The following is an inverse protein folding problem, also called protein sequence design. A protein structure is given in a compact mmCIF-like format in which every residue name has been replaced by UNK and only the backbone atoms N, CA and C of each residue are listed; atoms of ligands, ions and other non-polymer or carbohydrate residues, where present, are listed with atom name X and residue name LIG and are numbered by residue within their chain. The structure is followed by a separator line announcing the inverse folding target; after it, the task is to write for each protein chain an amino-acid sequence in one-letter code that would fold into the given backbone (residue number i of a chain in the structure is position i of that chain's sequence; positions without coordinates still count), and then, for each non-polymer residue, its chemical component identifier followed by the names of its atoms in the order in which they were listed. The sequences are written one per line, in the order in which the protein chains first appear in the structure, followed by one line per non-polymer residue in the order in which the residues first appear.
data_IF_474708091806
#
_entry.id   IF_474708091806
#
_cell.length_a   1.000
_cell.length_b   1.000
_cell.length_c   1.000
_cell.angle_alpha   90.00
_cell.angle_beta   90.00
_cell.angle_gamma   90.00
#
_symmetry.space_group_name_H-M   'P 1'
#
loop_
_entity.id
_entity.type
_entity.pdbx_description
1 polymer ?
#
# COMPACT_ATOMS: atom_id res chain seq x y z
N UNK A 1 14.25 5.93 23.28
CA UNK A 1 15.54 4.70 23.54
C UNK A 1 14.75 3.48 24.58
N UNK A 2 14.37 1.83 24.22
CA UNK A 2 14.06 1.37 24.95
C UNK A 2 15.05 0.37 25.41
N UNK A 3 14.71 0.49 26.76
CA UNK A 3 16.23 -0.70 27.41
C UNK A 3 15.30 -2.08 28.06
N UNK A 4 16.05 -3.01 28.08
CA UNK A 4 15.08 -4.10 28.90
C UNK A 4 15.18 -4.10 30.22
N UNK A 5 14.24 -5.02 31.05
CA UNK A 5 14.37 -4.70 32.44
C UNK A 5 15.68 -5.31 33.28
N UNK A 6 16.48 -5.36 32.23
CA UNK A 6 18.06 -5.84 32.61
C UNK A 6 19.28 -4.42 32.71
N UNK A 7 18.33 -3.23 32.10
CA UNK A 7 19.03 -2.11 31.27
C UNK A 7 20.34 -2.62 30.38
N UNK A 8 20.00 -3.36 29.95
CA UNK A 8 20.50 -3.41 28.33
C UNK A 8 20.03 -2.77 27.54
N UNK A 9 20.86 -2.48 26.75
CA UNK A 9 19.98 -1.79 25.29
C UNK A 9 19.21 -2.71 24.84
N UNK A 10 18.08 -2.56 24.43
CA UNK A 10 17.59 -3.62 23.57
C UNK A 10 16.67 -2.76 22.26
N UNK A 11 17.79 -3.61 21.12
CA UNK A 11 17.36 -3.00 20.01
C UNK A 11 16.27 -4.18 19.26
N UNK A 12 15.35 -2.98 19.00
CA UNK A 12 14.10 -3.94 18.43
C UNK A 12 14.48 -4.15 17.24
N UNK A 13 15.29 -3.88 16.34
CA UNK A 13 15.93 -4.45 15.13
C UNK A 13 17.59 -3.77 14.86
N UNK A 14 18.13 -4.01 14.44
CA UNK A 14 19.63 -3.77 13.38
C UNK A 14 19.07 -4.32 12.13
N UNK A 15 18.54 -3.12 10.94
CA UNK A 15 18.50 -3.18 9.19
C UNK A 15 19.80 -2.17 9.37
N UNK A 16 20.82 -2.63 8.43
CA UNK A 16 21.42 -1.90 8.15
C UNK A 16 21.21 -0.90 7.20
N UNK A 17 20.87 0.32 7.65
CA UNK A 17 20.29 1.40 6.86
C UNK A 17 21.44 2.67 7.09
N UNK A 18 22.57 2.29 6.50
CA UNK A 18 23.24 3.39 5.66
C UNK A 18 23.10 3.90 4.13
N UNK A 19 21.91 2.94 3.71
CA UNK A 19 22.07 3.17 2.16
C UNK A 19 20.64 3.40 1.36
N UNK A 20 19.51 3.48 2.85
CA UNK A 20 18.32 4.14 2.75
C UNK A 20 17.56 3.31 2.76
N UNK A 21 16.07 3.23 3.02
CA UNK A 21 15.19 2.60 2.60
C UNK A 21 15.12 2.93 1.28
N UNK A 22 14.43 1.74 0.45
CA UNK A 22 14.51 2.10 -1.19
C UNK A 22 13.12 2.28 -1.65
N UNK A 23 12.74 3.69 -2.41
CA UNK A 23 11.54 4.25 -2.64
C UNK A 23 11.32 3.28 -4.17
N UNK A 24 10.43 3.04 -4.42
CA UNK A 24 9.81 2.09 -5.29
C UNK A 24 9.57 2.96 -6.62
N UNK A 25 9.86 1.83 -8.03
CA UNK A 25 9.80 2.78 -8.84
C UNK A 25 8.40 2.59 -9.10
N UNK A 26 7.41 3.38 -9.50
CA UNK A 26 5.80 3.46 -10.00
C UNK A 26 5.88 3.40 -11.71
N UNK A 27 7.21 3.88 -12.49
CA UNK A 27 7.07 4.11 -14.21
C UNK A 27 7.00 2.89 -14.33
N UNK A 28 6.12 2.79 -15.44
CA UNK A 28 6.16 1.46 -16.48
C UNK A 28 6.83 1.97 -18.15
N UNK A 29 6.35 3.21 -18.35
CA UNK A 29 6.61 3.78 -19.95
C UNK A 29 7.71 4.80 -19.97
N UNK A 30 7.42 5.78 -21.13
CA UNK A 30 7.74 7.39 -21.08
C UNK A 30 6.57 7.71 -20.65
N UNK A 31 6.86 9.16 -20.23
CA UNK A 31 5.41 9.83 -20.23
C UNK A 31 5.79 11.36 -19.97
N UNK A 32 4.42 12.56 -20.52
CA UNK A 32 4.76 13.55 -20.80
C UNK A 32 4.28 14.28 -19.31
N UNK A 33 5.50 15.67 -19.11
CA UNK A 33 5.52 16.31 -18.69
C UNK A 33 4.64 17.72 -18.68
N UNK A 34 3.72 17.86 -18.41
CA UNK A 34 3.62 19.59 -18.65
C UNK A 34 4.46 20.47 -18.45
N UNK A 35 4.57 21.77 -19.30
CA UNK A 35 5.92 22.48 -19.37
C UNK A 35 4.83 23.50 -18.32
N UNK A 36 5.64 23.41 -17.05
CA UNK A 36 5.23 24.65 -15.88
C UNK A 36 6.69 24.16 -14.94
N UNK A 37 6.11 25.63 -13.51
CA UNK A 37 7.18 25.66 -13.06
C UNK A 37 6.51 24.97 -11.24
N UNK A 38 6.40 24.06 -11.05
CA UNK A 38 5.54 23.37 -9.63
C UNK A 38 6.32 23.24 -8.80
N UNK A 39 5.78 23.68 -7.77
CA UNK A 39 6.45 23.34 -6.22
C UNK A 39 5.71 23.06 -5.28
N UNK A 40 6.11 21.70 -4.50
CA UNK A 40 5.23 21.29 -3.40
C UNK A 40 4.93 22.30 -2.35
N UNK A 41 3.84 22.22 -1.91
CA UNK A 41 3.27 23.27 -1.09
C UNK A 41 4.21 22.90 0.11
N UNK A 42 4.72 24.35 0.44
CA UNK A 42 4.89 24.48 2.25
C UNK A 42 4.73 23.83 3.51
N UNK A 43 2.93 23.84 3.38
CA UNK A 43 2.51 23.43 4.33
C UNK A 43 1.95 21.80 4.65
N UNK A 44 2.91 20.66 3.43
CA UNK A 44 2.50 19.52 3.40
C UNK A 44 2.99 18.83 4.48
N UNK A 45 2.19 17.98 5.64
CA UNK A 45 3.22 17.25 6.28
C UNK A 45 4.38 16.22 5.73
N UNK A 46 5.49 16.20 6.52
CA UNK A 46 6.42 15.24 6.21
C UNK A 46 6.14 13.71 6.41
N UNK A 47 6.27 12.97 5.56
CA UNK A 47 6.61 11.39 5.05
C UNK A 47 7.08 10.60 5.23
N UNK A 48 8.10 10.99 5.32
CA UNK A 48 9.17 9.87 5.10
C UNK A 48 10.68 10.50 5.21
N UNK A 49 11.31 10.26 6.13
CA UNK A 49 13.01 10.79 6.49
C UNK A 49 13.89 9.74 5.47
N UNK A 50 14.52 10.56 4.35
CA UNK A 50 15.70 10.05 4.40
C UNK A 50 17.27 10.34 4.87
N UNK A 51 17.35 9.45 4.96
CA UNK A 51 18.92 9.52 6.26
C UNK A 51 20.24 10.12 5.60
N UNK A 52 20.42 9.69 4.13
CA UNK A 52 21.62 10.34 3.13
C UNK A 52 21.30 11.76 2.93
N UNK A 53 20.66 12.25 2.89
CA UNK A 53 20.32 13.83 2.90
C UNK A 53 19.84 14.27 4.49
N UNK A 54 19.59 13.51 5.31
CA UNK A 54 19.23 14.17 6.21
C UNK A 54 17.43 14.81 6.17
N UNK A 55 16.73 14.86 5.47
CA UNK A 55 15.47 15.94 5.32
C UNK A 55 14.36 14.47 4.56
N UNK A 56 13.21 15.25 4.88
CA UNK A 56 11.86 14.90 4.70
C UNK A 56 11.28 14.62 3.02
N UNK A 57 10.76 13.50 3.02
CA UNK A 57 9.97 13.81 1.44
C UNK A 57 8.69 14.35 2.60
N UNK A 58 8.03 14.83 1.46
CA UNK A 58 6.32 15.17 1.57
C UNK A 58 5.36 14.20 0.74
N UNK A 59 5.80 14.01 -0.12
CA UNK A 59 4.92 13.30 -1.23
C UNK A 59 5.50 12.00 -1.96
N UNK A 60 5.29 11.01 -1.91
CA UNK A 60 5.82 9.16 -2.74
C UNK A 60 5.91 9.03 -4.16
N UNK A 61 6.61 8.88 -4.73
CA UNK A 61 5.71 8.74 -6.09
C UNK A 61 4.87 7.78 -6.39
N UNK A 62 4.34 7.97 -7.37
CA UNK A 62 3.06 7.94 -8.03
C UNK A 62 1.75 7.95 -7.15
N UNK A 63 2.17 9.03 -6.09
CA UNK A 63 0.46 9.66 -5.82
C UNK A 63 -0.03 10.56 -6.57
N UNK A 64 -1.28 10.57 -6.68
CA UNK A 64 -1.62 11.63 -7.40
C UNK A 64 -2.09 12.74 -6.33
N UNK A 65 -1.85 13.72 -7.74
CA UNK A 65 -1.43 15.04 -7.24
C UNK A 65 -2.52 16.21 -7.90
N UNK A 66 -3.06 17.15 -6.91
CA UNK A 66 -3.67 18.75 -7.10
C UNK A 66 -2.63 20.04 -6.71
N UNK A 67 -3.35 21.17 -7.10
CA UNK A 67 -3.22 21.89 -6.73
C UNK A 67 -3.97 22.47 -5.33
N UNK A 68 -2.99 23.55 -4.54
CA UNK A 68 -3.80 24.60 -3.61
C UNK A 68 -4.31 25.80 -4.45
N UNK A 69 -4.42 26.74 -3.75
CA UNK A 69 -5.29 27.63 -4.10
C UNK A 69 -3.75 28.41 -4.40
N UNK A 70 -2.71 28.38 -3.74
CA UNK A 70 -1.61 29.19 -4.47
C UNK A 70 -0.69 28.54 -6.02
N UNK A 71 -1.23 27.48 -6.59
CA UNK A 71 -0.73 26.50 -7.27
C UNK A 71 0.12 25.97 -7.20
N UNK A 72 0.35 25.54 -5.75
CA UNK A 72 1.46 25.04 -5.23
C UNK A 72 0.69 23.49 -5.30
N UNK A 73 1.56 22.34 -5.53
CA UNK A 73 1.69 21.17 -5.58
C UNK A 73 1.11 20.12 -4.33
N UNK A 74 0.25 19.84 -4.19
CA UNK A 74 0.07 18.90 -3.24
C UNK A 74 -0.60 17.54 -3.32
N UNK A 75 -0.80 16.37 -2.44
CA UNK A 75 -1.79 15.30 -2.90
C UNK A 75 -3.19 15.47 -2.82
N UNK A 76 -4.11 14.32 -3.46
CA UNK A 76 -5.14 15.16 -4.14
C UNK A 76 -6.18 14.50 -2.70
N UNK A 77 -5.56 13.81 -1.79
CA UNK A 77 -6.54 13.41 -0.52
C UNK A 77 -6.38 14.82 0.25
N UNK A 78 -6.14 15.78 0.41
CA UNK A 78 -6.28 17.11 1.36
C UNK A 78 -7.39 17.46 0.98
N UNK A 79 -8.08 17.44 -0.32
CA UNK A 79 -9.72 18.27 -0.66
C UNK A 79 -10.47 16.89 0.13
N UNK A 80 -10.49 15.77 1.03
CA UNK A 80 -11.27 15.28 1.65
C UNK A 80 -10.94 14.83 2.72
N UNK A 81 -9.88 14.77 3.61
CA UNK A 81 -9.46 14.27 4.70
C UNK A 81 -9.26 15.75 6.09
N UNK A 82 -8.24 16.50 5.21
CA UNK A 82 -7.42 17.37 5.83
C UNK A 82 -6.26 17.20 6.53
N UNK A 83 -5.62 17.64 7.46
CA UNK A 83 -3.97 18.20 7.12
C UNK A 83 -3.94 17.42 8.57
N UNK A 84 -2.73 16.52 9.01
CA UNK A 84 -2.69 15.79 10.42
C UNK A 84 -0.92 16.64 10.62
N UNK A 85 -0.72 17.40 11.42
CA UNK A 85 0.85 17.41 11.49
C UNK A 85 1.21 16.55 13.01
N UNK A 86 2.22 16.48 12.92
CA UNK A 86 3.02 15.52 13.69
C UNK A 86 4.11 15.80 14.87
N UNK A 87 4.60 15.59 15.82
CA UNK A 87 6.15 15.96 15.94
C UNK A 87 7.06 16.02 15.30
N UNK A 88 7.38 14.97 14.22
CA UNK A 88 8.31 15.53 12.92
C UNK A 88 8.16 16.62 12.20
N UNK A 89 6.68 16.88 11.88
CA UNK A 89 6.09 18.43 11.58
C UNK A 89 6.65 19.51 11.91
N UNK A 90 6.65 19.13 13.31
CA UNK A 90 7.53 21.01 14.05
C UNK A 90 8.54 20.74 13.83
N UNK A 91 9.46 19.21 14.09
CA UNK A 91 11.19 19.72 14.20
C UNK A 91 11.62 19.94 13.10
N UNK A 92 11.00 19.42 11.44
CA UNK A 92 11.13 19.86 10.25
C UNK A 92 10.74 21.20 10.00
N UNK A 93 10.22 21.85 10.92
CA UNK A 93 9.37 23.44 10.17
C UNK A 93 8.83 23.79 9.80
N UNK A 94 7.61 22.68 9.26
CA UNK A 94 6.35 22.38 8.61
C UNK A 94 5.68 24.05 8.65
N UNK A 95 5.49 24.09 7.56
CA UNK A 95 4.42 25.55 7.69
C UNK A 95 2.98 24.63 7.70
N UNK A 96 1.97 26.07 8.85
CA UNK A 96 1.38 25.40 9.15
C UNK A 96 0.06 26.17 8.27
N UNK A 97 -1.08 25.07 7.71
CA UNK A 97 -2.03 26.00 6.56
C UNK A 97 -2.83 26.59 7.20
N UNK A 98 -2.62 26.88 8.19
CA UNK A 98 -4.02 27.29 9.33
C UNK A 98 -3.32 29.23 9.39
N UNK A 99 -2.15 28.91 9.90
CA UNK A 99 -1.58 30.46 10.23
C UNK A 99 -0.25 30.37 9.11
N UNK A 100 0.11 30.39 8.22
CA UNK A 100 1.25 31.03 7.64
C UNK A 100 2.43 30.24 8.27
N UNK A 101 2.96 30.26 9.59
CA UNK A 101 4.04 30.02 10.15
C UNK A 101 4.53 29.10 10.74
N UNK A 102 5.33 28.60 10.89
CA UNK A 102 6.00 27.45 11.65
C UNK A 102 4.91 26.55 12.11
N UNK A 103 4.60 25.19 12.02
CA UNK A 103 4.00 24.58 12.80
C UNK A 103 4.88 24.34 14.55
N UNK A 104 3.90 25.12 15.49
CA UNK A 104 4.15 25.19 16.68
C UNK A 104 4.02 23.52 17.32
N UNK A 105 3.00 23.10 17.26
CA UNK A 105 2.90 21.82 18.58
C UNK A 105 2.07 20.62 17.26
N UNK A 106 1.90 19.16 17.52
CA UNK A 106 0.98 18.46 16.55
C UNK A 106 -0.18 18.85 16.83
N UNK A 107 -0.98 18.74 15.78
CA UNK A 107 -2.39 19.70 15.14
C UNK A 107 -3.03 19.12 14.43
N UNK A 108 -4.27 18.77 14.26
CA UNK A 108 -5.20 18.39 13.59
C UNK A 108 -6.16 19.46 12.46
N UNK A 109 -6.67 19.77 11.47
CA UNK A 109 -7.06 20.57 10.96
C UNK A 109 -8.18 19.55 10.01
N UNK A 110 -8.96 19.62 10.21
CA UNK A 110 -9.61 18.94 9.64
C UNK A 110 -10.90 19.37 8.03
N UNK A 111 -10.80 18.99 7.09
CA UNK A 111 -11.08 18.84 6.05
C UNK A 111 -12.19 19.63 5.87
N UNK A 112 -11.95 20.73 5.43
CA UNK A 112 -13.05 22.12 4.97
C UNK A 112 -13.15 23.21 6.47
N UNK A 113 -12.38 22.73 7.46
CA UNK A 113 -12.24 23.23 8.80
C UNK A 113 -11.42 24.55 8.69
N UNK A 114 -10.33 24.55 7.96
CA UNK A 114 -9.53 25.57 7.29
C UNK A 114 -10.09 26.73 6.60
N UNK A 115 -10.48 27.92 7.30
CA UNK A 115 -10.62 29.20 6.92
C UNK A 115 -10.10 29.94 6.65
N UNK A 116 -8.77 29.73 7.20
CA UNK A 116 -7.77 31.17 7.08
C UNK A 116 -6.75 30.24 6.41
N UNK A 117 -6.63 29.82 4.65
CA UNK A 117 -5.29 29.41 4.62
C UNK A 117 -4.41 30.10 4.14
N UNK A 118 -3.27 29.50 4.67
CA UNK A 118 -2.04 30.11 4.64
C UNK A 118 -2.04 31.66 5.86
N UNK A 119 -2.72 32.01 6.48
CA UNK A 119 -3.00 33.17 7.23
C UNK A 119 -3.27 34.33 6.37
N UNK A 120 -4.56 33.84 5.76
CA UNK A 120 -5.13 34.93 4.81
C UNK A 120 -6.59 34.62 5.55
N UNK A 121 -7.23 35.54 6.03
CA UNK A 121 -8.59 35.52 6.63
C UNK A 121 -9.75 35.77 5.62
N UNK A 122 -10.55 34.51 6.09
CA UNK A 122 -11.77 34.28 5.03
C UNK A 122 -11.74 33.24 3.90
N UNK A 123 -10.13 33.10 3.18
CA UNK A 123 -9.78 31.97 2.39
C UNK A 123 -10.05 30.71 3.03
N UNK A 124 -11.02 29.79 2.41
CA UNK A 124 -10.57 28.52 2.77
C UNK A 124 -9.80 27.49 2.34
N UNK A 125 -9.08 26.59 2.45
CA UNK A 125 -8.32 25.73 1.91
C UNK A 125 -9.08 24.86 0.77
N UNK A 126 -8.56 25.03 -0.34
CA UNK A 126 -9.01 24.58 -1.71
C UNK A 126 -8.10 23.79 -2.22
N UNK A 127 -8.56 22.36 -2.80
CA UNK A 127 -7.64 21.61 -3.63
C UNK A 127 -8.33 21.55 -4.70
N UNK A 128 -7.49 21.09 -5.65
CA UNK A 128 -8.03 21.30 -7.47
C UNK A 128 -8.59 19.77 -7.43
N UNK A 129 -8.86 19.60 -8.33
CA UNK A 129 -9.25 17.88 -9.23
C UNK A 129 -7.85 17.92 -9.63
N UNK A 130 -7.77 16.19 -9.58
CA UNK A 130 -6.20 15.54 -10.21
C UNK A 130 -6.01 15.69 -11.16
N UNK A 131 -4.88 16.63 -10.96
CA UNK A 131 -4.10 17.38 -11.70
C UNK A 131 -2.83 16.17 -12.82
N UNK A 132 -2.57 15.02 -12.00
CA UNK A 132 -1.02 14.10 -12.65
C UNK A 132 -0.90 13.12 -11.44
N UNK A 133 0.08 12.87 -11.39
CA UNK A 133 0.82 12.09 -10.35
C UNK A 133 2.30 12.21 -10.17
N UNK A 134 2.89 12.32 -8.72
CA UNK A 134 4.09 12.25 -8.70
C UNK A 134 5.22 11.54 -9.34
N UNK A 135 6.02 12.09 -10.19
CA UNK A 135 7.25 10.83 -11.32
C UNK A 135 8.28 10.07 -10.38
N UNK A 136 8.60 11.12 -9.08
CA UNK A 136 9.79 11.12 -8.44
C UNK A 136 9.17 11.31 -6.71
N UNK A 137 9.92 10.98 -5.65
CA UNK A 137 9.35 12.02 -4.70
C UNK A 137 9.63 13.34 -4.17
N UNK A 138 8.75 14.12 -3.95
CA UNK A 138 9.27 15.60 -3.40
C UNK A 138 9.95 15.09 -2.17
N UNK A 139 10.99 16.43 -2.23
CA UNK A 139 11.57 16.94 -0.63
C UNK A 139 10.72 17.77 -0.37
N UNK A 140 10.99 18.01 1.44
CA UNK A 140 10.00 18.99 1.77
C UNK A 140 9.89 20.39 1.56
N UNK A 141 9.54 21.39 1.33
CA UNK A 141 9.36 22.65 0.51
C UNK A 141 10.33 23.72 1.48
N UNK A 142 11.32 24.02 0.74
CA UNK A 142 12.20 24.97 1.40
C UNK A 142 11.97 26.45 2.12
N UNK A 143 11.10 26.70 1.13
CA UNK A 143 10.51 28.15 1.12
C UNK A 143 9.59 28.09 2.63
N UNK A 144 9.10 29.41 2.90
CA UNK A 144 7.67 29.61 3.90
C UNK A 144 6.39 29.84 3.27
N UNK A 145 5.95 29.53 1.96
CA UNK A 145 4.80 29.58 2.07
C UNK A 145 4.33 30.92 1.12
N UNK A 146 5.63 31.74 0.99
CA UNK A 146 4.91 33.05 0.84
C UNK A 146 4.87 33.63 -0.79
N UNK A 147 4.23 34.78 -1.48
CA UNK A 147 4.70 35.43 -2.83
C UNK A 147 5.76 35.51 -3.02
N UNK A 148 7.17 35.79 -1.99
CA UNK A 148 8.50 35.94 -2.13
C UNK A 148 9.09 34.35 -1.73
N UNK A 149 8.28 33.25 -2.30
CA UNK A 149 8.67 31.78 -2.29
C UNK A 149 8.99 31.50 -3.83
N UNK A 150 9.92 32.22 -4.06
CA UNK A 150 10.14 31.79 -5.87
C UNK A 150 11.16 30.75 -6.29
N UNK A 151 11.30 30.14 -5.21
CA UNK A 151 12.57 29.34 -5.34
C UNK A 151 13.85 29.30 -5.87
N UNK A 152 14.19 30.20 -6.14
CA UNK A 152 15.48 31.05 -6.23
C UNK A 152 16.24 31.98 -5.13
N UNK A 153 15.01 32.81 -4.53
CA UNK A 153 15.68 34.10 -3.69
C UNK A 153 15.75 33.24 -2.67
N UNK A 154 17.13 32.98 -1.70
CA UNK A 154 16.85 32.81 -0.03
C UNK A 154 16.24 33.55 0.68
N UNK A 155 15.58 34.51 0.22
CA UNK A 155 15.39 35.27 1.13
C UNK A 155 14.00 35.07 2.43
N UNK A 156 13.08 33.60 1.51
CA UNK A 156 11.74 32.98 2.25
C UNK A 156 12.39 31.76 2.38
N UNK A 157 13.56 31.47 2.29
CA UNK A 157 13.62 30.02 2.91
C UNK A 157 13.66 29.77 4.50
N UNK A 158 13.07 28.98 4.93
CA UNK A 158 13.28 28.50 6.47
C UNK A 158 13.89 28.03 6.92
N UNK A 159 15.40 27.75 5.74
CA UNK A 159 16.42 27.20 6.38
C UNK A 159 17.73 27.45 5.43
N UNK A 160 18.96 27.44 5.98
CA UNK A 160 19.98 28.47 5.25
C UNK A 160 20.75 27.87 4.28
N UNK A 161 20.38 28.34 3.07
CA UNK A 161 20.94 27.91 1.41
C UNK A 161 21.12 26.23 1.30
N UNK A 162 19.81 26.16 2.00
CA UNK A 162 18.94 24.79 1.59
C UNK A 162 18.06 24.85 0.48
N UNK A 163 17.87 24.17 -0.68
CA UNK A 163 16.79 24.06 -1.77
C UNK A 163 17.59 22.90 -1.79
N UNK A 164 16.98 21.08 -2.18
CA UNK A 164 17.41 20.24 -2.42
C UNK A 164 16.68 20.09 -3.77
N UNK A 165 15.43 20.71 -4.36
CA UNK A 165 14.61 20.74 -5.50
C UNK A 165 13.97 21.85 -5.60
N UNK A 166 14.33 22.20 -6.26
CA UNK A 166 13.99 24.02 -6.68
C UNK A 166 12.37 23.79 -7.47
N UNK A 167 12.52 22.80 -7.96
CA UNK A 167 11.29 22.79 -8.59
C UNK A 167 10.56 21.33 -9.56
N UNK A 168 9.50 20.76 -8.44
CA UNK A 168 9.39 19.54 -9.61
C UNK A 168 8.29 19.32 -10.38
N UNK A 169 8.36 18.56 -11.33
CA UNK A 169 7.19 17.97 -12.37
C UNK A 169 6.39 16.97 -12.16
N UNK A 170 5.00 17.17 -12.86
CA UNK A 170 3.89 16.35 -12.60
C UNK A 170 4.22 15.14 -13.63
N UNK A 171 3.69 13.96 -14.03
CA UNK A 171 3.82 13.51 -14.90
C UNK A 171 2.09 13.48 -15.62
N UNK A 172 1.81 13.44 -16.48
CA UNK A 172 0.65 13.40 -17.53
C UNK A 172 0.83 12.60 -18.66
N UNK A 173 -0.54 11.83 -18.73
CA UNK A 173 -0.75 10.72 -19.54
C UNK A 173 0.56 9.64 -19.75
N UNK A 174 0.09 8.54 -18.76
CA UNK A 174 1.31 7.77 -18.74
C UNK A 174 0.93 6.26 -18.15
N UNK A 175 1.46 5.37 -18.29
CA UNK A 175 1.21 3.84 -17.93
C UNK A 175 1.76 4.24 -16.32
N UNK A 176 0.74 3.58 -14.98
CA UNK A 176 1.75 3.47 -13.79
C UNK A 176 1.48 1.95 -13.85
N UNK A 177 2.45 1.48 -13.11
CA UNK A 177 2.35 0.13 -12.53
C UNK A 177 2.57 0.26 -10.90
N UNK A 178 1.47 -0.17 -9.77
CA UNK A 178 0.88 -0.26 -9.08
C UNK A 178 0.84 -1.51 -8.06
N UNK A 179 1.29 -1.61 -7.26
CA UNK A 179 0.84 -2.59 -6.66
C UNK A 179 -0.71 -2.91 -5.85
N UNK A 180 -1.45 -4.17 -5.65
CA UNK A 180 -2.77 -4.11 -5.48
C UNK A 180 -2.64 -4.63 -4.58
N UNK A 181 -3.06 -3.68 -3.13
CA UNK A 181 -2.95 -4.22 -1.99
C UNK A 181 -4.30 -4.55 -1.60
N UNK A 182 -4.72 -5.48 -0.51
CA UNK A 182 -5.69 -6.28 -0.50
C UNK A 182 -6.11 -5.73 0.72
N UNK A 183 -7.70 -5.86 1.09
CA UNK A 183 -8.20 -5.44 2.40
C UNK A 183 -7.55 -6.09 3.61
N UNK A 184 -8.43 -5.35 4.86
CA UNK A 184 -7.70 -6.27 5.94
C UNK A 184 -8.27 -7.32 6.01
N UNK A 185 -7.23 -8.22 7.20
CA UNK A 185 -7.91 -9.29 6.96
C UNK A 185 -9.21 -9.76 7.67
N UNK A 186 -10.13 -10.93 6.95
CA UNK A 186 -11.86 -11.20 7.30
C UNK A 186 -11.28 -12.65 8.49
N UNK A 187 -12.13 -12.62 9.55
CA UNK A 187 -12.45 -14.02 9.80
C UNK A 187 -13.70 -14.86 9.25
N UNK A 188 -13.93 -16.10 9.04
CA UNK A 188 -15.25 -16.41 8.31
C UNK A 188 -15.54 -17.69 9.13
N UNK A 189 -16.95 -18.48 9.75
CA UNK A 189 -16.93 -19.71 10.01
C UNK A 189 -17.41 -20.36 8.75
N UNK A 190 -16.01 -21.44 9.03
CA UNK A 190 -16.52 -22.35 7.84
C UNK A 190 -17.12 -22.98 8.34
N UNK A 191 -18.49 -23.36 7.51
CA UNK A 191 -19.79 -23.69 8.22
C UNK A 191 -19.55 -25.05 8.86
N UNK A 192 -20.60 -25.59 9.78
CA UNK A 192 -20.86 -26.33 10.04
C UNK A 192 -21.49 -27.46 9.82
N UNK A 193 -21.27 -27.71 8.46
CA UNK A 193 -21.91 -29.16 7.66
C UNK A 193 -21.57 -30.04 8.20
N UNK A 194 -22.17 -31.68 8.32
CA UNK A 194 -21.53 -32.52 8.48
C UNK A 194 -20.99 -32.85 6.98
N UNK A 195 -19.46 -32.74 6.57
CA UNK A 195 -19.10 -33.69 5.27
C UNK A 195 -18.63 -34.77 5.90
N UNK A 196 -19.17 -35.89 4.98
CA UNK A 196 -18.54 -36.95 5.17
C UNK A 196 -18.20 -37.43 3.43
N UNK A 197 -16.63 -37.62 3.53
CA UNK A 197 -16.28 -37.87 2.62
C UNK A 197 -14.75 -37.07 2.40
N UNK A 198 -13.63 -37.86 1.55
CA UNK A 198 -12.21 -37.15 1.76
C UNK A 198 -12.10 -35.59 1.60
N UNK A 199 -12.66 -35.16 0.38
CA UNK A 199 -12.94 -33.59 0.43
C UNK A 199 -13.63 -33.00 0.87
N UNK A 200 -13.76 -31.79 1.53
CA UNK A 200 -14.74 -30.31 1.80
C UNK A 200 -14.42 -29.43 1.03
N UNK A 201 -15.07 -28.83 0.23
CA UNK A 201 -15.26 -27.44 -0.51
C UNK A 201 -16.16 -26.97 0.41
N UNK A 202 -15.66 -25.65 0.88
CA UNK A 202 -16.62 -24.59 1.59
C UNK A 202 -15.78 -23.66 0.57
N UNK A 203 -17.59 -22.75 -0.08
CA UNK A 203 -17.79 -21.57 -0.27
C UNK A 203 -18.49 -21.01 0.89
N UNK A 204 -17.11 -20.48 1.07
CA UNK A 204 -17.88 -19.02 2.37
C UNK A 204 -18.85 -18.79 1.97
N UNK A 205 -20.16 -18.66 2.75
CA UNK A 205 -21.10 -18.27 2.35
C UNK A 205 -21.44 -16.69 2.38
N UNK A 206 -20.48 -16.00 3.10
CA UNK A 206 -20.22 -14.80 2.46
C UNK A 206 -19.43 -14.55 1.80
N UNK A 207 -18.05 -15.25 1.05
CA UNK A 207 -17.29 -15.25 0.10
C UNK A 207 -18.25 -15.01 -1.42
N UNK A 208 -19.60 -15.77 -1.42
CA UNK A 208 -20.31 -15.30 -2.40
C UNK A 208 -21.74 -14.81 -2.32
N UNK A 209 -22.25 -14.30 -1.12
CA UNK A 209 -23.17 -13.74 -0.79
C UNK A 209 -23.36 -12.66 0.53
N UNK A 210 -23.27 -11.68 -0.11
CA UNK A 210 -24.37 -10.61 0.69
C UNK A 210 -25.60 -11.07 -0.11
N UNK A 211 -26.24 -12.00 0.97
CA UNK A 211 -27.72 -12.42 0.93
C UNK A 211 -28.50 -11.11 1.17
N UNK A 212 -28.84 -10.50 0.47
CA UNK A 212 -29.54 -9.37 0.26
C UNK A 212 -30.23 -8.74 -0.87
N UNK A 213 -29.96 -9.12 -2.33
CA UNK A 213 -30.19 -9.04 -3.22
C UNK A 213 -29.66 -10.01 -4.47
N UNK A 214 -30.94 -10.66 -5.07
CA UNK A 214 -31.03 -11.87 -6.00
C UNK A 214 -30.28 -11.21 -7.31
N UNK A 215 -28.85 -11.12 -7.35
CA UNK A 215 -28.33 -10.96 -8.83
C UNK A 215 -26.95 -11.21 -8.69
N UNK A 216 -25.97 -12.52 -8.76
CA UNK A 216 -24.78 -12.98 -9.34
C UNK A 216 -23.84 -11.63 -9.18
N UNK A 217 -23.17 -11.58 -7.62
CA UNK A 217 -22.23 -10.59 -7.17
C UNK A 217 -21.02 -11.64 -7.70
N UNK A 218 -20.46 -10.84 -8.46
CA UNK A 218 -18.77 -11.89 -9.14
C UNK A 218 -18.00 -12.10 -7.92
N UNK A 219 -17.46 -13.16 -7.82
CA UNK A 219 -16.71 -13.98 -6.80
C UNK A 219 -15.48 -12.72 -6.69
N UNK A 220 -15.54 -12.09 -5.24
CA UNK A 220 -14.41 -11.24 -4.68
C UNK A 220 -12.98 -12.17 -4.81
N UNK A 221 -12.25 -11.39 -5.57
CA UNK A 221 -10.65 -12.24 -5.75
C UNK A 221 -9.83 -12.55 -4.36
N UNK A 222 -9.40 -13.44 -4.15
CA UNK A 222 -8.51 -14.13 -2.91
C UNK A 222 -7.35 -13.34 -3.19
N UNK A 223 -6.57 -12.73 -1.94
CA UNK A 223 -5.19 -12.24 -1.72
C UNK A 223 -4.23 -14.14 -1.76
N UNK A 224 -3.58 -14.56 -2.61
CA UNK A 224 -2.57 -15.22 -2.31
C UNK A 224 -1.83 -15.31 -0.60
N UNK A 225 -1.67 -16.75 -0.55
CA UNK A 225 -1.27 -17.35 1.15
C UNK A 225 -0.03 -16.91 1.00
N UNK A 226 0.63 -15.14 1.70
CA UNK A 226 1.50 -15.27 1.63
C UNK A 226 2.40 -14.61 3.63
N UNK A 227 3.41 -14.71 3.53
CA UNK A 227 4.25 -13.85 4.97
C UNK A 227 3.18 -12.65 5.30
N UNK A 228 2.79 -11.90 4.27
CA UNK A 228 2.01 -10.40 4.55
C UNK A 228 0.74 -10.67 4.89
N UNK A 229 0.53 -11.82 3.55
CA UNK A 229 -1.59 -12.29 3.91
C UNK A 229 -1.61 -13.59 3.78
N UNK A 230 -1.03 -13.89 5.33
CA UNK A 230 -1.38 -15.03 5.62
C UNK A 230 -2.80 -15.66 5.55
N UNK A 231 -2.91 -16.95 4.97
CA UNK A 231 -4.19 -17.71 4.98
C UNK A 231 -4.92 -18.59 6.51
N UNK A 232 -4.90 -18.60 7.28
CA UNK A 232 -4.98 -19.16 8.71
C UNK A 232 -5.76 -19.65 8.89
N UNK A 233 -6.21 -21.11 9.49
CA UNK A 233 -7.38 -21.53 9.92
C UNK A 233 -6.97 -22.35 11.30
N UNK A 234 -8.14 -21.75 12.13
CA UNK A 234 -8.31 -22.21 13.57
C UNK A 234 -9.20 -22.27 14.08
N UNK A 235 -9.68 -22.78 15.40
CA UNK A 235 -10.81 -23.44 16.29
C UNK A 235 -10.24 -24.93 16.05
N UNK A 236 -10.95 -26.02 17.32
CA UNK A 236 -10.38 -26.88 17.40
C UNK A 236 -10.23 -28.06 16.20
N UNK A 237 -10.99 -28.23 15.35
CA UNK A 237 -10.78 -29.06 13.88
C UNK A 237 -9.55 -28.22 13.15
N UNK A 238 -8.61 -27.27 13.42
CA UNK A 238 -7.36 -26.86 12.84
C UNK A 238 -6.37 -27.19 13.15
N UNK A 239 -6.09 -27.29 14.34
CA UNK A 239 -4.99 -27.68 15.00
C UNK A 239 -4.51 -29.32 14.38
N UNK A 240 -3.51 -28.82 13.80
CA UNK A 240 -2.54 -29.98 13.43
C UNK A 240 -3.35 -30.81 12.14
N UNK A 241 -3.99 -29.88 11.37
CA UNK A 241 -5.46 -30.69 10.03
C UNK A 241 -5.33 -29.79 8.84
N UNK A 242 -4.51 -28.16 9.00
CA UNK A 242 -4.70 -27.49 7.81
C UNK A 242 -3.42 -26.79 8.13
N UNK A 243 -2.02 -27.67 8.08
CA UNK A 243 -0.75 -26.96 7.75
C UNK A 243 0.04 -26.50 6.68
N UNK A 244 -0.44 -27.26 5.38
CA UNK A 244 0.39 -26.89 3.99
C UNK A 244 -0.55 -27.13 3.05
N UNK A 245 -0.46 -25.52 2.82
CA UNK A 245 -1.06 -25.25 1.23
C UNK A 245 -0.63 -25.76 0.01
N UNK A 246 -2.14 -26.47 -0.74
CA UNK A 246 -1.37 -27.63 -1.92
C UNK A 246 -1.57 -26.41 -3.52
N UNK A 247 -1.13 -26.81 -4.31
CA UNK A 247 -1.42 -26.01 -5.78
C UNK A 247 -2.54 -26.39 -6.12
N UNK A 248 -2.85 -27.37 -5.70
CA UNK A 248 -4.08 -28.00 -6.84
C UNK A 248 -5.04 -28.67 -6.15
N UNK A 249 -6.23 -29.03 -6.16
CA UNK A 249 -7.37 -29.97 -5.35
C UNK A 249 -6.88 -31.41 -5.54
N UNK A 250 -6.18 -31.68 -6.69
CA UNK A 250 -5.93 -33.20 -7.29
C UNK A 250 -4.80 -33.68 -5.62
N UNK A 251 -4.12 -32.69 -5.33
CA UNK A 251 -2.70 -33.05 -4.18
C UNK A 251 -3.79 -32.94 -2.93
N UNK A 252 -4.34 -32.13 -2.78
CA UNK A 252 -5.64 -32.03 -1.39
C UNK A 252 -6.46 -33.21 -1.75
N UNK A 253 -6.66 -33.96 -1.98
CA UNK A 253 -7.26 -35.38 -2.44
C UNK A 253 -6.38 -36.12 -2.40
N UNK A 254 -5.09 -36.50 -2.85
CA UNK A 254 -3.81 -37.60 -2.71
C UNK A 254 -2.98 -37.33 -1.78
N UNK A 255 -2.34 -36.13 -1.27
CA UNK A 255 -1.30 -36.24 -0.23
C UNK A 255 -2.17 -35.22 0.82
N UNK A 256 -3.62 -34.92 0.90
CA UNK A 256 -4.20 -34.40 2.07
C UNK A 256 -3.89 -32.78 2.30
N UNK A 257 -4.65 -32.24 3.47
CA UNK A 257 -4.23 -30.63 3.46
C UNK A 257 -5.19 -29.44 3.06
N UNK A 258 -5.26 -28.56 2.44
CA UNK A 258 -6.03 -27.61 2.28
C UNK A 258 -5.49 -26.62 0.67
N UNK A 259 -6.04 -26.36 -0.52
CA UNK A 259 -6.15 -25.81 -1.42
C UNK A 259 -7.08 -24.42 -1.29
N UNK A 260 -7.01 -23.48 -1.99
CA UNK A 260 -7.65 -22.32 -2.36
C UNK A 260 -7.62 -21.69 -3.81
N UNK A 261 -8.82 -21.95 -4.91
CA UNK A 261 -9.01 -21.04 -5.63
C UNK A 261 -9.04 -19.90 -5.11
N UNK A 262 -7.93 -18.96 -5.78
CA UNK A 262 -7.96 -17.48 -5.49
C UNK A 262 -8.60 -16.71 -6.21
N UNK A 263 -9.17 -17.01 -8.10
CA UNK A 263 -10.20 -16.35 -8.78
C UNK A 263 -11.62 -16.98 -8.03
N UNK A 264 -12.16 -18.31 -7.52
CA UNK A 264 -13.60 -18.04 -6.72
C UNK A 264 -13.01 -18.17 -6.02
N UNK A 265 -12.36 -17.77 -4.83
CA UNK A 265 -12.44 -18.00 -3.58
C UNK A 265 -13.07 -19.15 -2.42
N UNK A 266 -12.82 -20.00 -3.63
CA UNK A 266 -13.14 -21.69 -3.10
C UNK A 266 -12.13 -22.43 -1.86
N UNK A 267 -12.52 -22.75 -1.25
CA UNK A 267 -11.32 -23.22 0.20
C UNK A 267 -11.43 -24.83 -0.23
N UNK A 268 -11.03 -25.64 -0.80
CA UNK A 268 -11.19 -27.12 -0.58
C UNK A 268 -10.11 -27.86 0.60
N UNK A 269 -10.57 -28.57 1.80
CA UNK A 269 -9.55 -29.26 2.36
C UNK A 269 -10.14 -30.57 2.16
N UNK A 270 -9.05 -31.29 3.18
CA UNK A 270 -8.78 -32.64 2.97
C UNK A 270 -9.28 -32.94 5.01
N UNK A 271 -10.06 -33.64 5.07
CA UNK A 271 -10.05 -34.10 6.22
C UNK A 271 -10.57 -35.27 6.84
N UNK A 272 -9.82 -36.38 7.27
CA UNK A 272 -9.57 -37.72 7.27
C UNK A 272 -10.74 -38.31 8.06
N UNK A 273 -11.30 -37.40 9.09
CA UNK A 273 -12.57 -37.52 9.97
C UNK A 273 -13.21 -36.55 9.52
N UNK A 274 -14.73 -36.47 9.55
CA UNK A 274 -15.86 -35.73 10.04
C UNK A 274 -15.77 -34.38 10.72
N UNK A 275 -15.04 -33.75 10.28
CA UNK A 275 -15.97 -32.07 11.53
C UNK A 275 -17.10 -32.22 11.76
N UNK A 276 -16.70 -32.60 12.77
CA UNK A 276 -18.11 -32.30 13.81
C UNK A 276 -18.70 -31.59 14.25
N UNK A 277 -19.97 -31.05 13.18
CA UNK A 277 -20.32 -29.57 13.96
C UNK A 277 -20.63 -29.05 15.06
N UNK A 278 -20.12 -29.28 15.94
CA UNK A 278 -19.78 -28.65 17.12
C UNK A 278 -18.51 -27.35 17.20
N UNK A 279 -17.40 -28.17 16.41
CA UNK A 279 -16.44 -26.95 16.66
C UNK A 279 -16.36 -26.31 15.41
N UNK A 280 -16.43 -24.99 15.58
CA UNK A 280 -16.12 -23.90 14.33
C UNK A 280 -14.77 -24.24 14.04
N UNK A 281 -14.77 -25.02 12.79
CA UNK A 281 -13.65 -24.22 12.18
C UNK A 281 -13.69 -22.78 11.60
N UNK A 282 -12.85 -21.79 11.53
CA UNK A 282 -12.17 -20.37 11.53
C UNK A 282 -11.44 -20.18 10.26
N UNK A 283 -11.59 -19.50 9.09
CA UNK A 283 -10.64 -19.37 8.27
C UNK A 283 -10.34 -18.00 8.27
N UNK A 284 -9.26 -17.37 8.04
CA UNK A 284 -8.89 -16.06 8.19
C UNK A 284 -8.16 -15.73 7.11
N UNK A 285 -8.47 -14.58 5.91
CA UNK A 285 -7.82 -14.21 4.83
C UNK A 285 -8.28 -13.16 4.26
N UNK A 286 -7.04 -12.84 3.17
CA UNK A 286 -7.66 -11.24 2.94
C UNK A 286 -8.26 -11.13 1.46
N UNK A 287 -8.80 -10.00 1.52
CA UNK A 287 -9.55 -10.22 -0.28
C UNK A 287 -9.08 -8.92 -0.85
N UNK A 288 -10.04 -8.55 -2.09
CA UNK A 288 -10.15 -7.75 -2.91
C UNK A 288 -10.89 -6.45 -3.08
N UNK A 289 -12.13 -7.42 -2.17
CA UNK A 289 -13.78 -6.48 -2.40
C UNK A 289 -13.56 -5.09 -1.56
N UNK A 290 -13.11 -4.93 -0.77
CA UNK A 290 -12.87 -3.82 0.52
C UNK A 290 -11.96 -2.27 0.48
N UNK A 291 -12.09 -2.04 0.82
CA UNK A 291 -10.99 -0.60 0.43
C UNK A 291 -10.27 -0.95 1.96
N UNK A 292 -8.55 -0.91 1.94
CA UNK A 292 -7.71 -1.24 2.74
C UNK A 292 -7.47 0.28 4.03
N UNK A 293 -7.63 -0.74 5.34
CA UNK A 293 -7.92 0.11 6.14
C UNK A 293 -6.08 0.54 6.92
N UNK A 294 -6.38 1.42 6.21
CA UNK A 294 -4.27 2.23 7.02
C UNK A 294 -4.23 2.93 5.42
N UNK A 295 -3.46 4.24 5.55
CA UNK A 295 -2.63 4.64 4.31
C UNK A 295 -1.53 4.08 3.88
N UNK A 296 -1.61 3.38 3.14
CA UNK A 296 0.12 3.71 2.41
C UNK A 296 0.44 4.44 1.99
N UNK A 297 1.88 4.81 2.91
CA UNK A 297 3.09 6.15 2.36
C UNK A 297 3.05 6.25 1.02
N UNK A 298 3.53 4.69 0.31
CA UNK A 298 3.44 4.52 -1.03
C UNK A 298 2.27 4.75 -2.15
N UNK A 299 2.24 5.26 -2.93
CA UNK A 299 1.53 4.96 -4.09
C UNK A 299 1.02 3.57 -4.36
N UNK A 300 -0.33 2.82 -3.98
CA UNK A 300 -1.31 2.16 -4.29
C UNK A 300 -2.39 1.82 -4.62
N UNK A 301 -2.43 0.31 -5.27
CA UNK A 301 -4.12 0.41 -5.45
C UNK A 301 -5.10 -0.59 -4.41
N UNK A 302 -5.96 0.02 -4.89
CA UNK A 302 -7.42 -0.87 -3.65
C UNK A 302 -8.65 -1.09 -4.21
N UNK A 303 -9.37 -1.86 -3.87
CA UNK A 303 -10.48 -2.59 -4.51
C UNK A 303 -10.18 -3.33 -5.77
N UNK A 304 -11.34 -4.04 -5.76
CA UNK A 304 -11.69 -5.23 -7.24
C UNK A 304 -11.66 -4.34 -8.52
N UNK A 305 -10.07 -4.09 -8.92
CA UNK A 305 -10.18 -2.97 -10.06
C UNK A 305 -9.67 -4.04 -10.94
N UNK A 306 -10.48 -4.05 -12.00
CA UNK A 306 -10.46 -5.03 -13.07
C UNK A 306 -10.24 -4.14 -14.45
N UNK A 307 -9.31 -4.88 -15.38
CA UNK A 307 -9.28 -4.44 -16.77
C UNK A 307 -10.69 -3.43 -17.17
N UNK A 308 -10.15 -2.24 -17.79
CA UNK A 308 -11.31 -1.62 -18.44
C UNK A 308 -11.96 -0.63 -17.45
N UNK A 309 -11.96 -0.64 -16.00
CA UNK A 309 -12.36 0.34 -14.81
C UNK A 309 -11.27 1.28 -14.87
N UNK A 310 -12.17 2.49 -15.08
CA UNK A 310 -11.95 3.77 -14.46
C UNK A 310 -11.29 4.23 -13.38
N UNK A 311 -10.61 5.20 -12.95
CA UNK A 311 -9.90 5.13 -11.17
C UNK A 311 -10.52 6.15 -10.89
N UNK A 312 -10.52 6.68 -9.70
CA UNK A 312 -10.19 8.02 -8.79
C UNK A 312 -9.49 7.82 -7.81
N UNK A 313 -9.29 8.82 -6.93
CA UNK A 313 -8.39 8.96 -5.89
C UNK A 313 -9.26 9.03 -4.60
N UNK A 314 -8.40 7.94 -3.63
CA UNK A 314 -9.11 7.89 -2.19
C UNK A 314 -8.66 9.00 -1.50
N UNK A 315 -8.84 8.57 -0.21
CA UNK A 315 -8.58 9.84 1.08
C UNK A 315 -6.90 9.48 1.27
N UNK A 316 -6.20 8.71 0.22
CA UNK A 316 -5.04 8.51 1.11
C UNK A 316 -4.28 8.96 -0.80
N UNK A 317 -4.95 9.59 -1.13
CA UNK A 317 -4.24 9.82 -2.85
C UNK A 317 -3.71 8.19 -3.44
N UNK A 318 -3.86 7.21 -3.19
CA UNK A 318 -4.12 6.18 -3.36
C UNK A 318 -5.44 5.61 -4.98
N UNK A 319 -5.24 4.48 -5.54
CA UNK A 319 -6.06 4.39 -6.59
C UNK A 319 -7.13 3.24 -6.11
N UNK A 320 -8.47 4.05 -6.79
CA UNK A 320 -10.08 2.62 -6.19
C UNK A 320 -10.61 2.60 -7.72
N UNK A 321 -11.42 1.89 -7.78
CA UNK A 321 -12.75 2.22 -8.84
C UNK A 321 -12.83 3.32 -8.64
N UNK A 322 -13.97 3.73 -9.41
CA UNK A 322 -14.56 5.14 -10.56
C UNK A 322 -15.61 4.61 -9.71
N UNK A 323 -16.67 4.79 -8.87
CA UNK A 323 -18.17 4.89 -8.94
C UNK A 323 -18.68 5.58 -9.75
N UNK A 324 -20.29 6.21 -9.78
CA UNK A 324 -20.36 7.30 -10.36
C UNK A 324 -20.72 8.70 -9.72
N UNK A 325 -19.28 9.00 -10.43
CA UNK A 325 -18.61 10.10 -10.50
C UNK A 325 -18.38 11.00 -11.64
N UNK A 326 -17.98 12.61 -11.15
CA UNK A 326 -17.82 13.21 -12.68
C UNK A 326 -16.40 13.01 -13.12
N UNK A 327 -16.54 12.93 -14.51
CA UNK A 327 -15.38 12.50 -15.48
C UNK A 327 -14.03 13.60 -14.96
N UNK A 328 -14.05 14.60 -14.37
CA UNK A 328 -13.25 15.45 -14.05
C UNK A 328 -12.55 15.03 -12.76
N UNK A 329 -12.66 13.97 -12.48
CA UNK A 329 -12.25 13.38 -10.91
C UNK A 329 -11.64 11.98 -11.38
N UNK A 330 -11.81 11.25 -12.94
CA UNK A 330 -10.92 10.26 -12.96
C UNK A 330 -9.51 10.46 -13.57
N UNK A 331 -8.83 9.77 -12.49
CA UNK A 331 -6.94 9.87 -12.96
C UNK A 331 -6.81 9.13 -14.04
N UNK A 332 -7.21 8.03 -14.05
CA UNK A 332 -6.78 7.07 -15.17
C UNK A 332 -7.79 5.94 -15.60
N UNK A 333 -7.20 4.79 -16.38
CA UNK A 333 -8.30 3.64 -16.88
C UNK A 333 -7.23 2.42 -16.45
N UNK A 334 -7.54 1.12 -15.81
CA UNK A 334 -6.99 0.38 -15.80
C UNK A 334 -6.63 -0.68 -17.10
N UNK A 335 -5.52 -0.77 -17.74
CA UNK A 335 -5.28 -1.38 -18.52
C UNK A 335 -5.19 -2.82 -18.31
N UNK A 336 -4.29 -3.58 -17.12
CA UNK A 336 -4.47 -5.01 -16.44
C UNK A 336 -3.70 -5.30 -15.28
N UNK A 337 -4.64 -6.28 -14.78
CA UNK A 337 -4.35 -6.78 -13.61
C UNK A 337 -3.55 -8.19 -13.84
N UNK A 338 -2.43 -7.58 -13.39
CA UNK A 338 -1.45 -9.00 -13.32
C UNK A 338 -0.73 -9.51 -11.90
N UNK A 339 -0.32 -10.96 -12.09
CA UNK A 339 0.43 -11.37 -11.41
C UNK A 339 1.71 -11.22 -11.07
N UNK A 340 1.89 -10.43 -9.97
CA UNK A 340 3.70 -10.08 -9.69
C UNK A 340 4.10 -11.61 -9.74
N UNK A 341 3.92 -11.81 -8.55
CA UNK A 341 4.67 -13.70 -8.60
C UNK A 341 5.29 -14.11 -10.22
N UNK A 342 5.94 -13.39 -11.24
CA UNK A 342 6.79 -13.90 -12.00
C UNK A 342 7.86 -14.90 -10.79
N UNK A 343 7.75 -15.90 -10.91
CA UNK A 343 8.69 -16.64 -10.05
C UNK A 343 10.27 -16.64 -10.38
N UNK A 344 10.85 -15.36 -10.09
CA UNK A 344 12.28 -15.14 -10.83
C UNK A 344 13.02 -16.30 -10.07
N UNK A 345 13.18 -16.87 -8.75
CA UNK A 345 13.70 -18.03 -8.25
C UNK A 345 13.72 -19.14 -8.85
N UNK A 346 12.93 -19.45 -9.44
CA UNK A 346 12.44 -20.78 -10.32
C UNK A 346 13.32 -20.39 -11.76
N UNK A 347 13.91 -18.89 -11.85
CA UNK A 347 14.91 -19.02 -13.15
C UNK A 347 16.18 -18.79 -12.67
N UNK A 348 16.10 -18.74 -11.46
CA UNK A 348 17.68 -18.44 -10.46
C UNK A 348 18.09 -19.60 -9.85
N UNK A 349 19.39 -20.44 -10.13
CA UNK A 349 19.48 -21.15 -8.96
C UNK A 349 20.41 -20.24 -7.97
N UNK A 350 19.64 -20.16 -6.55
CA UNK A 350 20.13 -19.76 -5.17
C UNK A 350 20.81 -20.82 -4.67
N UNK A 351 21.63 -20.82 -3.89
CA UNK A 351 21.65 -21.57 -2.64
C UNK A 351 20.68 -21.57 -1.37
N UNK A 352 20.15 -20.92 -1.32
CA UNK A 352 19.12 -20.55 -0.60
C UNK A 352 17.59 -21.10 -0.68
N UNK A 353 17.49 -22.27 -1.85
CA UNK A 353 16.29 -22.87 -1.38
C UNK A 353 16.23 -24.11 0.00
N UNK A 354 15.48 -23.92 0.69
CA UNK A 354 13.69 -24.28 0.62
C UNK A 354 12.95 -23.13 0.05
N UNK A 355 11.69 -23.32 -0.25
CA UNK A 355 10.64 -22.27 -0.45
C UNK A 355 10.64 -21.33 1.32
N UNK A 356 10.01 -20.04 1.09
CA UNK A 356 9.66 -19.55 2.20
C UNK A 356 8.61 -20.17 3.16
N UNK A 357 8.46 -20.70 3.85
CA UNK A 357 7.75 -21.31 4.75
C UNK A 357 8.21 -22.32 5.66
N UNK A 358 9.56 -22.81 5.37
CA UNK A 358 10.12 -24.24 5.77
C UNK A 358 11.02 -23.45 7.33
N UNK A 359 10.91 -23.81 8.37
CA UNK A 359 11.68 -23.44 9.43
C UNK A 359 13.42 -23.86 8.83
N UNK A 360 13.90 -22.59 8.14
CA UNK A 360 15.19 -23.26 7.74
C UNK A 360 16.34 -23.17 9.42
N UNK A 361 15.97 -23.52 10.36
CA UNK A 361 16.92 -24.00 11.18
C UNK A 361 18.00 -24.36 10.60
N UNK A 362 18.74 -24.43 10.27
CA UNK A 362 19.69 -24.48 9.47
C UNK A 362 20.64 -25.61 10.60
N UNK A 363 20.44 -26.35 10.19
CA UNK A 363 21.43 -28.07 10.73
C UNK A 363 21.59 -28.76 9.45
N UNK A 364 21.62 -28.45 8.41
CA UNK A 364 22.42 -28.99 7.35
C UNK A 364 23.56 -28.07 6.76
N UNK A 365 24.85 -28.69 7.37
CA UNK A 365 26.05 -28.12 6.00
C UNK A 365 25.98 -27.89 4.85
N UNK A 366 25.88 -26.61 4.66
CA UNK A 366 25.61 -26.50 3.01
C UNK A 366 24.86 -25.72 2.96
N UNK A 367 23.55 -25.13 3.87
CA UNK A 367 22.61 -23.96 3.24
C UNK A 367 22.95 -22.89 4.01
N UNK A 368 23.53 -21.55 3.81
CA UNK A 368 23.00 -20.95 4.40
C UNK A 368 21.51 -20.01 5.26
N UNK A 369 21.64 -18.94 6.17
CA UNK A 369 21.06 -19.08 7.11
C UNK A 369 19.84 -17.91 6.91
N UNK A 370 18.95 -17.67 7.63
CA UNK A 370 17.73 -16.52 6.69
C UNK A 370 18.45 -15.49 7.23
N UNK A 371 19.58 -15.04 7.95
CA UNK A 371 20.82 -13.94 7.95
C UNK A 371 21.04 -14.07 6.41
N UNK A 372 21.79 -15.23 6.12
CA UNK A 372 23.07 -14.56 4.66
C UNK A 372 21.50 -14.61 3.66
N UNK A 373 20.63 -14.35 3.57
CA UNK A 373 19.38 -14.01 2.21
C UNK A 373 19.34 -13.15 1.60
N UNK A 374 20.06 -13.47 0.29
CA UNK A 374 20.26 -12.08 -0.73
C UNK A 374 18.98 -11.13 -0.85
N UNK A 375 19.14 -9.86 -1.59
CA UNK A 375 17.83 -9.20 -1.54
C UNK A 375 16.48 -9.56 -2.12
N UNK A 376 16.95 -10.36 -3.15
CA UNK A 376 15.80 -10.87 -3.84
C UNK A 376 14.86 -12.23 -3.25
N UNK A 377 15.57 -13.15 -2.08
CA UNK A 377 15.63 -14.12 -1.34
C UNK A 377 14.58 -13.98 -0.31
N UNK A 378 15.18 -12.72 0.06
CA UNK A 378 14.35 -12.26 1.34
C UNK A 378 13.00 -11.24 1.28
N UNK A 379 12.73 -11.15 0.11
CA UNK A 379 11.17 -10.51 -0.48
C UNK A 379 10.49 -11.93 -1.12
N UNK A 380 11.13 -12.85 -1.25
CA UNK A 380 10.17 -13.90 -2.21
C UNK A 380 10.02 -14.12 -3.22
N UNK A 381 11.31 -13.18 -3.86
CA UNK A 381 11.26 -12.93 -5.19
C UNK A 381 10.51 -12.08 -6.59
N UNK A 382 9.36 -11.36 -4.98
CA UNK A 382 8.64 -10.38 -5.54
C UNK A 382 9.08 -8.98 -5.61
N UNK A 383 8.78 -8.23 -6.17
CA UNK A 383 9.18 -6.80 -6.50
C UNK A 383 9.40 -5.98 -5.53
N UNK A 384 10.45 -4.77 -5.19
CA UNK A 384 9.76 -3.81 -3.95
C UNK A 384 8.59 -3.29 -4.16
N UNK A 385 8.14 -2.78 -5.00
CA UNK A 385 6.84 -2.19 -5.19
C UNK A 385 5.79 -3.28 -3.96
N UNK A 386 5.53 -4.09 -4.61
CA UNK A 386 4.89 -5.32 -3.88
C UNK A 386 4.90 -5.31 -2.43
N UNK A 387 6.49 -5.92 -2.16
CA UNK A 387 6.86 -5.48 -0.97
C UNK A 387 6.75 -4.43 0.01
N UNK A 388 6.71 -3.23 -0.53
CA UNK A 388 6.84 -1.91 0.47
C UNK A 388 5.66 -1.90 0.43
N UNK A 389 4.02 -1.93 -0.23
CA UNK A 389 3.21 -1.99 -0.25
C UNK A 389 1.97 -2.59 0.78
N UNK A 390 2.88 -3.74 0.83
CA UNK A 390 2.14 -4.85 2.01
C UNK A 390 1.24 -5.50 0.83
N UNK A 391 0.99 -5.20 -0.66
CA UNK A 391 0.72 -6.25 -1.56
C UNK A 391 0.66 -8.01 -1.66
N UNK A 392 0.06 -8.65 -1.53
CA UNK A 392 0.17 -10.00 -1.94
C UNK A 392 1.30 -10.55 -3.13
N UNK A 393 0.26 -10.17 -4.15
CA UNK A 393 1.01 -11.11 -5.11
C UNK A 393 0.35 -10.17 -6.69
N UNK A 394 -0.80 -9.17 -6.23
CA UNK A 394 -0.85 -8.40 -7.73
C UNK A 394 -0.16 -7.35 -7.85
N UNK A 395 -0.26 -6.71 -9.11
CA UNK A 395 0.46 -5.52 -9.83
C UNK A 395 -1.18 -4.92 -10.87
N UNK A 396 -1.57 -3.69 -10.77
CA UNK A 396 -1.66 -2.95 -11.73
C UNK A 396 -1.24 -1.99 -12.18
N UNK A 397 -1.86 -2.25 -13.56
CA UNK A 397 -1.00 -0.97 -15.01
C UNK A 397 -2.26 -0.44 -14.44
N UNK A 398 -2.42 1.36 -14.93
CA UNK A 398 -2.89 2.42 -15.14
C UNK A 398 -2.44 3.31 -15.78
N UNK A 399 -3.36 3.14 -17.17
CA UNK A 399 -2.99 4.27 -18.05
C UNK A 399 -3.53 5.83 -17.58
N UNK A 400 -2.66 6.63 -17.57
CA UNK A 400 -3.29 7.86 -16.96
C UNK A 400 -4.44 9.04 -17.79
N UNK A 401 -5.50 9.30 -17.81
CA UNK A 401 -6.17 9.73 -18.70
C UNK A 401 -6.42 11.25 -18.22
N UNK A 402 -5.83 11.62 -16.96
CA UNK A 402 -6.12 13.22 -16.36
C UNK A 402 -5.14 14.13 -17.44
N UNK A 403 -6.76 14.86 -18.50
CA UNK A 403 -5.58 15.90 -19.00
C UNK A 403 -6.13 17.53 -18.53
#
# INVERSE_FOLDING_TARGET
MGFDSLGRYSPTHKSWDHVGNMIPVVEHSEGVRPHGEFKPAAWLPVQFFDKYYEEYFVVMPGKVLAFDNDGRVCPAQYATTGVTYTANDVAAGTIDVTTGNPVAAPVVHAAGSVANFMGRTGEAMAVSKPAGVAPYAYWQWAGDGSSLDDGFNPSAYRQHNHNLQHRVAILCDYVLELPLVPASQVAEDAGAETHAGNVSTFAAPDLMSDSANSGADPLLPLASNTVRTPITFSGAAATGNFLVQKDTVAEVLSLGDWHIDLATGVVSVFAAAAINGGSTLKIAYFHYGTAVTGASVFAAASGNLKAGDFVVTDADSNYVAAGNVDFRDIVGQVIEVENADKDALGMVKTAYNPPLGTDASGSSPGYAGQMDQMPGSATGGVSDKVHYAGAADLVVRINLVSR
#
